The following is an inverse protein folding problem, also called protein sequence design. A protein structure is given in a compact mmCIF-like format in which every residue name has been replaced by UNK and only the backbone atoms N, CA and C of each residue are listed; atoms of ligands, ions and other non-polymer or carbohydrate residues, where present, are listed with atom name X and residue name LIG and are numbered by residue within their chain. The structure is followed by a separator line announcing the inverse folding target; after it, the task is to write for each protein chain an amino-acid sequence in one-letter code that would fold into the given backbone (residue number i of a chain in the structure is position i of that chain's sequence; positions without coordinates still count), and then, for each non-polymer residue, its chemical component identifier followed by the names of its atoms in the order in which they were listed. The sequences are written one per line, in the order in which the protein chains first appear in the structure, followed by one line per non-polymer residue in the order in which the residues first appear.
data_IF_322481216373
#
_entry.id   IF_322481216373
#
_cell.length_a   1.000
_cell.length_b   1.000
_cell.length_c   1.000
_cell.angle_alpha   90.00
_cell.angle_beta   90.00
_cell.angle_gamma   90.00
#
_symmetry.space_group_name_H-M   'P 1'
#
loop_
_entity.id
_entity.type
_entity.pdbx_description
1 polymer ?
#
# COMPACT_ATOMS: atom_id res chain seq x y z
N UNK A 1 -25.49 24.78 3.22
CA UNK A 1 -24.60 23.25 3.86
C UNK A 1 -24.29 22.54 2.90
N UNK A 2 -23.16 22.42 3.27
CA UNK A 2 -22.29 21.53 2.19
C UNK A 2 -22.33 19.95 4.17
N UNK A 3 -23.43 19.20 3.36
CA UNK A 3 -23.35 18.18 4.35
C UNK A 3 -22.17 17.49 4.19
N UNK A 4 -21.35 17.13 5.22
CA UNK A 4 -19.82 16.57 5.28
C UNK A 4 -20.48 15.02 5.25
N UNK A 5 -20.51 14.32 4.08
CA UNK A 5 -21.13 12.65 3.97
C UNK A 5 -20.05 12.34 5.05
N UNK A 6 -20.12 11.66 5.90
CA UNK A 6 -19.82 10.79 6.98
C UNK A 6 -19.02 9.29 6.29
N UNK A 7 -18.15 9.43 5.96
CA UNK A 7 -17.53 8.25 5.00
C UNK A 7 -17.71 7.32 5.94
N UNK A 8 -18.85 6.37 5.73
CA UNK A 8 -19.12 4.78 7.02
C UNK A 8 -17.80 4.09 6.15
N UNK A 9 -17.14 4.16 6.87
CA UNK A 9 -16.08 2.53 6.92
C UNK A 9 -16.78 1.43 6.94
N UNK A 10 -16.38 0.37 5.87
CA UNK A 10 -16.66 -1.04 6.23
C UNK A 10 -16.98 -1.53 7.20
N UNK A 11 -17.71 -2.74 7.33
CA UNK A 11 -17.87 -4.03 8.78
C UNK A 11 -17.01 -4.56 7.98
N UNK A 12 -16.66 -5.36 9.28
CA UNK A 12 -16.04 -7.12 9.43
C UNK A 12 -17.12 -7.96 8.39
N UNK A 13 -18.14 -7.35 8.35
CA UNK A 13 -19.20 -8.57 7.77
C UNK A 13 -19.30 -7.95 6.24
N UNK A 14 -18.89 -6.83 5.84
CA UNK A 14 -18.70 -6.56 4.53
C UNK A 14 -17.56 -7.18 3.66
N UNK A 15 -16.37 -6.93 4.38
CA UNK A 15 -15.15 -7.45 4.34
C UNK A 15 -14.83 -9.29 4.21
N UNK A 16 -15.64 -9.72 4.70
CA UNK A 16 -15.76 -11.52 4.59
C UNK A 16 -16.90 -11.24 3.17
N UNK A 17 -17.57 -10.55 3.28
CA UNK A 17 -18.71 -10.57 1.60
C UNK A 17 -17.33 -10.71 0.81
N UNK A 18 -17.25 -9.53 0.82
CA UNK A 18 -15.88 -9.43 -0.45
C UNK A 18 -14.73 -10.32 -0.48
N UNK A 19 -14.65 -11.29 0.51
CA UNK A 19 -13.57 -12.65 0.39
C UNK A 19 -14.49 -13.52 -0.43
N UNK A 20 -15.75 -13.79 -0.04
CA UNK A 20 -16.74 -14.73 -0.42
C UNK A 20 -16.82 -14.51 -2.02
N UNK A 21 -16.76 -13.42 -2.05
CA UNK A 21 -16.90 -12.79 -3.62
C UNK A 21 -15.74 -13.22 -4.55
N UNK A 22 -14.47 -13.88 -3.64
CA UNK A 22 -13.36 -13.78 -4.23
C UNK A 22 -12.42 -12.67 -4.30
N UNK A 23 -12.47 -11.48 -3.99
CA UNK A 23 -11.73 -10.38 -3.42
C UNK A 23 -10.42 -10.42 -2.55
N UNK A 24 -9.46 -9.82 -2.81
CA UNK A 24 -8.15 -10.00 -2.67
C UNK A 24 -8.24 -9.01 -1.04
N UNK A 25 -7.82 -9.14 -0.19
CA UNK A 25 -7.78 -8.18 1.13
C UNK A 25 -6.74 -8.29 1.61
N UNK A 26 -5.61 -6.79 1.53
CA UNK A 26 -4.52 -6.58 2.08
C UNK A 26 -4.42 -5.58 3.24
N UNK A 27 -3.56 -5.27 3.91
CA UNK A 27 -3.07 -4.57 5.19
C UNK A 27 -2.81 -3.57 4.89
N UNK A 28 -3.21 -2.22 5.59
CA UNK A 28 -2.41 -1.19 4.98
C UNK A 28 -2.52 -0.30 6.71
N UNK A 29 -1.74 -0.72 7.67
CA UNK A 29 -1.42 -0.13 8.83
C UNK A 29 -2.58 -0.62 9.59
N UNK A 30 -2.31 -0.38 11.03
CA UNK A 30 -3.03 -0.03 12.13
C UNK A 30 -3.91 1.47 11.90
N UNK A 31 -2.94 2.46 12.00
CA UNK A 31 -3.61 3.73 12.30
C UNK A 31 -3.09 4.67 11.66
N UNK A 32 -2.61 4.46 10.37
CA UNK A 32 -2.83 5.07 9.13
C UNK A 32 -1.25 5.71 9.55
N UNK A 33 -0.23 5.83 9.95
CA UNK A 33 1.06 6.26 10.56
C UNK A 33 1.97 6.28 9.00
N UNK A 34 2.83 6.86 9.06
CA UNK A 34 3.98 6.84 7.95
C UNK A 34 4.85 6.54 9.08
N UNK A 35 5.48 5.60 8.00
CA UNK A 35 5.78 4.36 8.65
C UNK A 35 7.43 4.61 9.16
N UNK A 36 8.12 6.01 8.40
CA UNK A 36 9.66 6.44 8.33
C UNK A 36 9.46 7.25 9.40
N UNK A 37 8.60 7.58 10.31
CA UNK A 37 8.22 8.38 11.39
C UNK A 37 8.28 7.34 12.90
N UNK A 38 8.57 5.88 12.67
CA UNK A 38 7.82 5.23 13.35
C UNK A 38 9.09 4.13 13.45
N UNK A 39 9.28 3.70 15.34
CA UNK A 39 10.44 2.83 15.33
C UNK A 39 10.15 1.83 16.07
N UNK A 40 10.97 0.87 16.79
CA UNK A 40 10.77 -0.44 17.56
C UNK A 40 9.60 -0.87 17.61
N UNK A 41 8.57 -0.80 19.13
CA UNK A 41 7.29 -1.17 19.06
C UNK A 41 6.35 -0.76 18.27
N UNK A 42 6.56 0.33 18.11
CA UNK A 42 5.34 1.36 17.42
C UNK A 42 5.15 1.21 16.10
N UNK A 43 6.53 1.04 15.71
CA UNK A 43 6.80 0.23 13.76
C UNK A 43 6.27 -1.09 13.93
N UNK A 44 6.67 -2.51 15.00
CA UNK A 44 6.08 -3.43 14.54
C UNK A 44 4.69 -3.87 14.99
N UNK A 45 3.64 -2.87 15.81
CA UNK A 45 2.76 -2.60 16.38
C UNK A 45 2.10 -2.30 14.96
N UNK A 46 2.07 -1.14 14.16
CA UNK A 46 1.88 -0.43 12.93
C UNK A 46 2.09 -2.26 12.05
N UNK A 47 2.57 -2.44 11.99
CA UNK A 47 2.64 -3.34 10.67
C UNK A 47 2.48 -4.98 11.06
N UNK A 48 3.32 -5.23 11.55
CA UNK A 48 2.73 -7.01 12.18
C UNK A 48 1.58 -6.66 13.21
N UNK A 49 1.49 -6.68 13.69
CA UNK A 49 0.31 -6.18 14.88
C UNK A 49 -1.19 -5.73 13.94
N UNK A 50 -0.69 -4.98 13.07
CA UNK A 50 -2.37 -4.74 12.22
C UNK A 50 -2.48 -5.72 11.28
N UNK A 51 -1.53 -6.87 10.72
CA UNK A 51 -1.64 -7.77 10.23
C UNK A 51 -2.43 -8.97 11.07
N UNK A 52 -1.99 -9.21 12.28
CA UNK A 52 -2.44 -10.17 13.12
C UNK A 52 -3.70 -10.06 13.34
N UNK A 53 -4.23 -8.53 13.62
CA UNK A 53 -5.53 -8.12 13.74
C UNK A 53 -6.64 -8.42 12.62
N UNK A 54 -6.37 -7.83 11.70
CA UNK A 54 -6.81 -8.60 10.31
C UNK A 54 -6.71 -9.82 9.83
N UNK A 55 -5.52 -10.71 10.38
CA UNK A 55 -6.08 -11.85 10.19
C UNK A 55 -6.49 -12.91 11.19
N UNK A 56 -6.98 -12.59 12.60
CA UNK A 56 -7.28 -12.78 13.38
C UNK A 56 -9.02 -12.51 13.34
N UNK A 57 -9.29 -11.87 12.60
CA UNK A 57 -10.67 -11.21 12.04
C UNK A 57 -11.15 -12.00 10.84
N UNK A 58 -10.57 -12.25 10.07
CA UNK A 58 -10.90 -12.64 8.48
C UNK A 58 -10.90 -14.05 8.95
N UNK A 59 -9.60 -14.90 9.56
CA UNK A 59 -9.64 -16.58 9.41
C UNK A 59 -8.31 -17.33 8.41
N UNK A 60 -8.16 -16.02 7.86
CA UNK A 60 -7.12 -16.07 6.76
C UNK A 60 -6.24 -15.40 6.81
N UNK A 61 -4.52 -15.72 6.08
CA UNK A 61 -3.53 -15.15 6.01
C UNK A 61 -3.70 -13.80 4.54
N UNK A 62 -3.12 -12.74 4.92
CA UNK A 62 -3.37 -11.76 4.27
C UNK A 62 -1.46 -11.62 4.00
N UNK A 63 -1.33 -11.87 2.42
CA UNK A 63 -0.07 -11.98 1.86
C UNK A 63 0.29 -10.04 0.99
N UNK A 64 -0.58 -9.48 1.42
CA UNK A 64 -0.35 -8.01 0.85
C UNK A 64 -0.19 -6.97 2.00
N UNK A 65 0.71 -6.18 1.67
CA UNK A 65 0.71 -4.43 2.29
C UNK A 65 0.85 -3.82 1.24
N UNK A 66 0.01 -2.45 1.77
CA UNK A 66 0.31 -1.24 1.22
C UNK A 66 0.60 -0.40 2.09
N UNK A 67 1.72 0.83 2.13
CA UNK A 67 2.31 1.57 3.59
C UNK A 67 0.92 2.65 3.01
N UNK A 68 0.80 3.50 4.28
CA UNK A 68 0.02 4.44 4.44
C UNK A 68 0.83 6.17 3.59
N UNK A 69 -0.17 6.52 3.27
CA UNK A 69 0.52 8.07 2.23
C UNK A 69 1.39 7.09 0.93
N UNK A 70 2.27 5.76 1.01
CA UNK A 70 2.17 5.61 -0.20
C UNK A 70 3.84 6.35 -1.05
N UNK A 71 3.95 7.48 -0.69
CA UNK A 71 5.35 8.29 -1.19
C UNK A 71 6.44 7.53 -0.42
N UNK A 72 7.64 8.26 -1.26
CA UNK A 72 9.14 7.73 -0.75
C UNK A 72 9.33 8.12 0.67
N UNK A 73 8.45 9.41 1.24
CA UNK A 73 8.67 9.78 2.34
C UNK A 73 8.13 8.89 3.49
N UNK A 74 7.13 8.53 3.00
CA UNK A 74 6.20 7.21 4.20
C UNK A 74 7.02 6.22 4.35
N UNK A 75 8.24 5.71 4.42
CA UNK A 75 8.29 4.41 3.83
C UNK A 75 9.78 4.39 4.31
N UNK A 76 10.80 3.28 5.37
CA UNK A 76 11.87 3.69 5.96
C UNK A 76 12.46 1.96 5.65
N UNK A 77 13.64 1.81 5.55
CA UNK A 77 14.64 0.28 5.15
C UNK A 77 14.08 -0.36 6.51
N UNK A 78 14.28 -0.48 7.73
CA UNK A 78 13.47 -0.83 8.30
C UNK A 78 12.44 -1.20 8.80
N UNK A 79 11.13 -0.26 8.15
CA UNK A 79 9.92 -0.63 7.91
C UNK A 79 9.83 -1.67 6.87
N UNK A 80 10.16 -1.84 5.88
CA UNK A 80 10.43 -2.57 4.49
C UNK A 80 11.75 -4.21 4.40
N UNK A 81 11.92 -4.13 5.87
CA UNK A 81 12.41 -5.09 6.93
C UNK A 81 11.39 -6.08 7.66
N UNK A 82 10.49 -4.84 7.95
CA UNK A 82 9.92 -5.84 9.23
C UNK A 82 8.59 -6.14 8.71
N UNK A 83 7.74 -5.48 7.49
CA UNK A 83 6.98 -5.51 6.05
C UNK A 83 7.87 -6.95 5.60
N UNK A 84 8.57 -7.62 5.30
CA UNK A 84 9.09 -8.58 4.57
C UNK A 84 9.41 -9.64 5.08
N UNK A 85 9.23 -9.66 6.54
CA UNK A 85 9.50 -11.19 7.52
C UNK A 85 7.82 -11.51 7.70
N UNK A 86 6.75 -10.58 7.23
CA UNK A 86 5.20 -10.99 7.45
C UNK A 86 4.23 -11.23 5.79
N UNK A 87 4.94 -10.30 5.24
CA UNK A 87 3.79 -10.09 4.09
C UNK A 87 4.88 -10.26 2.55
N UNK A 88 4.07 -11.17 2.07
CA UNK A 88 4.85 -11.33 0.85
C UNK A 88 4.86 -10.44 -0.41
N UNK A 89 4.24 -9.34 -0.04
CA UNK A 89 4.00 -8.23 -1.25
C UNK A 89 3.76 -7.38 -0.42
N UNK A 90 4.45 -6.21 -0.96
CA UNK A 90 4.70 -4.47 -0.62
C UNK A 90 4.00 -3.81 -1.73
N UNK A 91 2.81 -2.45 -1.62
CA UNK A 91 2.57 -2.09 -2.58
C UNK A 91 2.97 -0.25 -2.30
N UNK A 92 4.06 0.47 -2.97
CA UNK A 92 3.84 1.95 -2.97
C UNK A 92 2.87 2.26 -3.92
N UNK A 93 2.83 3.85 -3.39
CA UNK A 93 2.19 4.97 -4.19
C UNK A 93 2.61 5.80 -5.49
N UNK A 94 4.06 5.22 -5.71
CA UNK A 94 4.97 5.55 -6.52
C UNK A 94 4.59 5.18 -7.86
N UNK A 95 4.50 5.86 -9.03
CA UNK A 95 4.39 5.21 -9.98
C UNK A 95 5.59 4.64 -10.71
N UNK A 96 5.16 3.81 -11.87
CA UNK A 96 5.98 3.23 -12.72
C UNK A 96 5.25 1.64 -13.23
N UNK A 97 6.01 1.33 -14.10
CA UNK A 97 6.05 -0.47 -14.62
C UNK A 97 5.77 -1.32 -14.15
N UNK A 98 5.29 -2.18 -13.47
CA UNK A 98 6.07 -3.05 -12.76
C UNK A 98 6.30 -4.36 -13.61
N UNK A 99 7.80 -4.72 -13.89
CA UNK A 99 8.20 -5.60 -14.90
C UNK A 99 9.13 -6.46 -13.76
N UNK A 100 9.02 -8.50 -14.60
CA UNK A 100 9.31 -9.55 -13.74
C UNK A 100 10.66 -9.26 -12.72
N UNK A 101 11.38 -7.80 -13.21
CA UNK A 101 12.45 -7.83 -11.89
C UNK A 101 12.08 -6.78 -10.93
N UNK A 102 11.04 -6.42 -11.22
CA UNK A 102 10.28 -5.18 -9.78
C UNK A 102 10.26 -6.17 -8.53
N UNK A 103 10.90 -5.71 -7.60
CA UNK A 103 10.70 -5.91 -6.22
C UNK A 103 9.43 -6.30 -5.57
N UNK A 104 8.93 -7.67 -5.04
CA UNK A 104 7.68 -8.17 -4.49
C UNK A 104 7.28 -6.68 -3.29
N UNK A 105 8.44 -6.22 -2.63
CA UNK A 105 8.24 -5.48 -2.10
C UNK A 105 8.37 -4.03 -2.13
N UNK A 106 8.37 -4.00 -3.23
CA UNK A 106 8.27 -2.41 -3.87
C UNK A 106 7.59 -2.14 -5.41
N UNK A 107 6.71 -2.40 -5.30
CA UNK A 107 5.26 -2.58 -6.11
C UNK A 107 5.36 -1.40 -6.56
N UNK A 108 5.28 -0.94 -7.53
CA UNK A 108 4.82 0.38 -8.03
C UNK A 108 2.95 0.88 -8.41
N UNK A 109 2.38 1.74 -7.91
CA UNK A 109 1.05 1.85 -8.49
C UNK A 109 0.58 3.02 -9.15
N UNK A 110 -0.49 2.95 -10.21
CA UNK A 110 -0.78 4.24 -10.66
C UNK A 110 -2.45 4.12 -9.74
N UNK A 111 -2.35 5.44 -9.48
CA UNK A 111 -3.97 6.39 -9.15
C UNK A 111 -4.05 6.98 -10.24
N UNK A 112 -5.75 6.62 -10.27
CA UNK A 112 -6.59 7.51 -11.50
C UNK A 112 -7.63 7.89 -10.59
N UNK A 113 -7.79 9.06 -11.35
CA UNK A 113 -9.28 9.86 -10.77
C UNK A 113 -9.77 9.80 -11.86
N UNK A 114 -10.92 9.18 -11.77
CA UNK A 114 -12.02 9.13 -12.95
C UNK A 114 -12.53 10.05 -13.34
N UNK A 115 -12.59 11.13 -12.39
CA UNK A 115 -13.54 12.55 -12.86
C UNK A 115 -12.38 13.17 -13.88
N UNK A 116 -11.42 12.64 -14.30
CA UNK A 116 -10.28 13.23 -14.96
C UNK A 116 -10.51 12.97 -16.53
N UNK A 117 -10.26 13.93 -17.60
CA UNK A 117 -10.46 13.36 -18.99
C UNK A 117 -9.38 12.44 -19.43
N UNK A 118 -10.46 11.23 -19.91
CA UNK A 118 -10.06 10.29 -20.55
C UNK A 118 -8.21 10.17 -20.91
N UNK A 119 -8.45 11.28 -22.32
CA UNK A 119 -7.06 11.60 -22.39
C UNK A 119 -5.89 11.65 -21.38
N UNK A 120 -6.22 12.54 -20.50
CA UNK A 120 -5.24 12.23 -18.88
C UNK A 120 -4.87 11.01 -18.68
N UNK A 121 -6.12 10.43 -18.16
CA UNK A 121 -6.12 8.77 -18.06
C UNK A 121 -5.55 7.86 -18.47
N UNK A 122 -4.95 7.80 -19.98
CA UNK A 122 -4.22 7.44 -20.90
C UNK A 122 -3.14 7.83 -20.81
N UNK A 123 -2.79 8.87 -20.84
CA UNK A 123 -1.54 9.95 -20.46
C UNK A 123 -0.97 8.96 -19.17
N UNK A 124 -1.65 9.23 -18.44
CA UNK A 124 -1.15 8.37 -16.90
C UNK A 124 -0.92 6.51 -17.40
N UNK A 125 -1.76 5.83 -17.89
CA UNK A 125 -1.34 4.18 -18.31
C UNK A 125 -0.92 4.53 -18.79
N UNK A 126 -0.24 5.16 -19.90
CA UNK A 126 0.81 4.79 -20.65
C UNK A 126 2.31 5.68 -20.08
N UNK A 127 1.97 5.31 -18.95
CA UNK A 127 3.79 5.60 -18.08
C UNK A 127 4.04 7.55 -18.45
N UNK A 128 3.05 8.12 -19.12
CA UNK A 128 3.64 9.86 -19.38
C UNK A 128 3.84 10.62 -18.33
N UNK A 129 3.44 10.23 -17.41
CA UNK A 129 3.92 10.80 -15.81
C UNK A 129 5.06 10.28 -15.17
N UNK A 130 5.43 8.76 -15.63
CA UNK A 130 6.67 8.05 -14.67
C UNK A 130 7.96 8.89 -14.83
N UNK A 131 7.92 10.01 -15.30
CA UNK A 131 9.73 10.57 -15.14
C UNK A 131 9.57 11.20 -14.05
N UNK A 132 8.42 11.75 -13.85
CA UNK A 132 8.50 12.55 -12.36
C UNK A 132 8.69 11.31 -10.80
N UNK A 133 8.77 10.30 -11.30
CA UNK A 133 8.84 9.36 -10.00
C UNK A 133 10.50 8.59 -10.20
N UNK A 134 11.25 9.12 -10.86
CA UNK A 134 12.54 8.42 -11.13
C UNK A 134 13.47 8.41 -10.11
N UNK A 135 12.98 9.38 -9.23
CA UNK A 135 14.49 9.32 -8.22
C UNK A 135 13.42 9.05 -6.63
N UNK A 136 12.33 8.63 -6.60
CA UNK A 136 11.50 8.13 -5.95
C UNK A 136 11.75 6.76 -6.07
N UNK A 137 11.84 6.30 -7.35
CA UNK A 137 11.79 4.67 -7.32
C UNK A 137 13.42 4.42 -7.47
N UNK A 138 14.31 5.25 -7.57
CA UNK A 138 15.78 4.73 -7.48
C UNK A 138 15.85 4.56 -5.40
N UNK A 139 15.47 5.57 -5.09
CA UNK A 139 15.47 5.61 -3.61
C UNK A 139 15.17 4.37 -3.29
N UNK A 140 13.23 4.33 -3.53
CA UNK A 140 12.70 2.89 -2.70
C UNK A 140 13.87 1.78 -3.37
N UNK A 141 14.31 1.51 -4.37
CA UNK A 141 15.31 0.33 -4.93
C UNK A 141 16.62 0.53 -4.21
N UNK A 142 16.64 1.33 -3.49
CA UNK A 142 18.16 1.34 -2.38
C UNK A 142 18.06 0.84 -0.96
N UNK A 143 16.28 1.39 -0.82
CA UNK A 143 15.99 0.79 1.12
C UNK A 143 15.25 -0.59 0.45
N UNK A 144 15.38 -1.48 -0.31
CA UNK A 144 14.55 -2.49 -0.21
C UNK A 144 15.53 -3.59 0.48
N UNK A 145 14.72 -4.20 1.36
CA UNK A 145 15.45 -5.77 1.52
C UNK A 145 16.26 -6.96 0.50
N UNK A 146 17.45 -7.42 0.71
CA UNK A 146 17.99 -7.78 -0.31
C UNK A 146 17.09 -9.76 -0.40
#
# INVERSE_FOLDING_TARGET
QHLCAIKRLMTWAQIRELLDLGHSIGCHGLSHRRLSSLQGDELRREIIGAGELLESRLGQKTPWYAFAFGDISSISADALVMISERFRFCRSGIRGLNLQNTSRLGLYAESLDLNTPLSYQKLILEGGLDCRYKDARKTLATILPN
#
